data_IF_016259093610
#
_entry.id   IF_016259093610
#
_cell.length_a   1.000
_cell.length_b   1.000
_cell.length_c   1.000
_cell.angle_alpha   90.00
_cell.angle_beta   90.00
_cell.angle_gamma   90.00
#
_symmetry.space_group_name_H-M   'P 1'
#
loop_
_entity.id
_entity.type
_entity.pdbx_description
1 polymer ?
#
# COMPACT_ATOMS: atom_id res chain seq x y z
N UNK A 1 -8.28 17.72 10.24
CA UNK A 1 -9.09 16.43 9.72
C UNK A 1 -9.90 15.50 10.66
N UNK A 2 -11.42 15.72 10.10
CA UNK A 2 -12.16 13.90 11.16
C UNK A 2 -11.37 13.09 11.41
N UNK A 3 -11.35 12.64 12.64
CA UNK A 3 -10.92 11.15 13.11
C UNK A 3 -10.99 9.95 12.21
N UNK A 4 -12.32 10.16 11.56
CA UNK A 4 -12.38 8.98 10.60
C UNK A 4 -11.47 8.81 9.44
N UNK A 5 -11.00 10.43 9.13
CA UNK A 5 -10.26 9.86 7.68
C UNK A 5 -9.05 10.02 7.48
N UNK A 6 -8.45 9.15 8.99
CA UNK A 6 -7.21 8.98 9.32
C UNK A 6 -7.13 7.32 9.35
N UNK A 7 -5.99 7.12 8.47
CA UNK A 7 -5.28 5.57 8.58
C UNK A 7 -4.75 5.45 9.37
N UNK A 8 -5.25 4.16 10.82
CA UNK A 8 -4.75 3.39 11.79
C UNK A 8 -4.39 2.39 11.76
N UNK A 9 -3.71 1.91 11.80
CA UNK A 9 -2.77 0.54 12.00
C UNK A 9 -2.59 0.16 13.62
N UNK A 10 -2.82 -1.40 13.72
CA UNK A 10 -2.47 -1.96 14.98
C UNK A 10 -1.53 -2.87 15.14
N UNK A 11 -0.65 -3.12 16.04
CA UNK A 11 0.00 -4.58 15.81
C UNK A 11 -0.90 -5.89 16.62
N UNK A 12 -0.58 -6.71 16.55
CA UNK A 12 -1.00 -8.11 16.79
C UNK A 12 -1.79 -8.16 18.35
N UNK A 13 -1.31 -7.38 19.33
CA UNK A 13 -1.83 -7.38 20.14
C UNK A 13 -2.46 -6.21 20.66
N UNK A 14 -3.18 -5.24 19.13
CA UNK A 14 -4.02 -4.86 19.17
C UNK A 14 -3.92 -3.32 19.70
N UNK A 15 -2.84 -2.97 19.63
CA UNK A 15 -1.94 -1.47 19.98
C UNK A 15 -1.74 -0.88 19.07
N UNK A 16 -2.42 0.62 19.21
CA UNK A 16 -2.30 1.57 18.08
C UNK A 16 -0.69 1.51 17.95
N UNK A 17 -0.30 1.82 16.44
CA UNK A 17 1.13 1.71 16.05
C UNK A 17 1.53 2.90 15.55
N UNK A 18 0.57 3.09 14.17
CA UNK A 18 0.34 4.44 13.67
C UNK A 18 -0.84 5.10 13.07
N UNK A 19 -0.87 6.29 13.03
CA UNK A 19 -2.13 7.03 12.61
C UNK A 19 -1.67 8.02 11.17
N UNK A 20 -2.17 7.89 10.50
CA UNK A 20 -1.37 8.75 9.31
C UNK A 20 -2.84 8.96 8.42
N UNK A 21 -2.77 10.12 7.33
CA UNK A 21 -3.10 10.38 6.14
C UNK A 21 -3.32 9.13 5.09
N UNK A 22 -4.75 8.68 5.01
CA UNK A 22 -4.57 7.91 3.70
C UNK A 22 -3.92 8.34 2.22
N UNK A 23 -3.39 9.94 2.83
CA UNK A 23 -3.00 10.19 1.81
C UNK A 23 -1.65 10.06 1.16
N UNK A 24 -1.04 9.77 2.24
CA UNK A 24 0.41 10.09 2.53
C UNK A 24 0.92 8.20 1.92
N UNK A 25 -0.12 7.84 2.13
CA UNK A 25 0.25 5.77 1.98
C UNK A 25 0.56 5.68 0.20
N UNK A 26 1.92 5.16 0.02
CA UNK A 26 1.85 4.67 -1.48
C UNK A 26 2.16 3.18 -1.48
N UNK A 27 2.07 2.67 -0.21
CA UNK A 27 2.37 0.98 -0.79
C UNK A 27 2.22 0.44 0.31
N UNK A 28 1.72 -0.93 0.78
CA UNK A 28 1.75 -1.59 2.08
C UNK A 28 2.61 -2.72 1.91
N UNK A 29 3.39 -3.72 1.85
CA UNK A 29 4.14 -4.58 1.53
C UNK A 29 4.32 -5.71 2.86
N UNK A 30 3.76 -6.97 2.81
CA UNK A 30 4.05 -7.98 4.16
C UNK A 30 5.67 -8.57 3.72
N UNK A 31 6.35 -8.46 5.11
CA UNK A 31 7.39 -8.83 5.05
C UNK A 31 7.70 -10.05 6.36
N UNK A 32 7.60 -11.26 6.18
CA UNK A 32 7.35 -12.31 7.09
C UNK A 32 6.46 -11.86 8.28
N UNK A 33 6.56 -11.66 9.47
CA UNK A 33 5.19 -11.19 10.46
C UNK A 33 4.99 -9.66 10.76
N UNK A 34 5.53 -8.60 9.96
CA UNK A 34 5.46 -7.36 9.27
C UNK A 34 4.88 -7.06 8.77
N UNK A 35 3.72 -5.65 8.73
CA UNK A 35 3.64 -5.23 7.38
C UNK A 35 4.23 -3.94 7.19
N UNK A 36 4.81 -3.67 6.18
CA UNK A 36 5.80 -1.83 5.78
C UNK A 36 4.78 -1.26 4.94
N UNK A 37 4.83 -0.06 6.04
CA UNK A 37 4.12 0.79 5.44
C UNK A 37 4.92 1.97 4.64
N UNK A 38 5.19 2.02 3.57
CA UNK A 38 5.57 3.01 2.43
C UNK A 38 4.89 4.29 2.44
N UNK A 39 5.50 5.09 2.85
CA UNK A 39 4.40 6.53 2.90
C UNK A 39 5.74 7.52 2.64
N UNK A 40 4.82 8.82 2.57
CA UNK A 40 5.72 10.09 2.14
C UNK A 40 5.40 11.25 3.14
N UNK A 41 6.75 11.61 3.50
CA UNK A 41 6.32 12.39 4.59
C UNK A 41 7.53 13.13 3.92
N UNK A 42 7.30 14.86 4.08
CA UNK A 42 7.70 15.94 3.42
C UNK A 42 8.52 15.46 1.68
N UNK A 43 8.10 14.99 1.19
CA UNK A 43 8.42 14.20 -0.10
C UNK A 43 9.22 13.81 -0.20
N UNK A 44 9.94 12.90 0.82
CA UNK A 44 10.28 11.46 0.90
C UNK A 44 9.89 10.21 1.28
N UNK A 45 10.96 9.41 1.10
CA UNK A 45 9.94 7.80 1.56
C UNK A 45 10.02 7.59 2.55
N UNK A 46 9.56 6.52 3.45
CA UNK A 46 9.32 6.59 4.94
C UNK A 46 9.00 5.01 4.80
N UNK A 47 9.28 4.28 5.67
CA UNK A 47 9.08 2.91 6.33
C UNK A 47 8.42 2.74 7.47
N UNK A 48 7.22 2.21 7.95
CA UNK A 48 7.07 2.13 9.23
C UNK A 48 6.74 0.56 9.37
N UNK A 49 7.20 -0.08 10.18
CA UNK A 49 6.49 -1.78 10.08
C UNK A 49 6.00 -1.52 11.11
N UNK A 50 5.17 -2.91 11.13
CA UNK A 50 3.83 -2.82 12.29
C UNK A 50 3.60 -4.21 12.18
N UNK A 51 4.11 -5.14 12.97
CA UNK A 51 4.08 -6.17 13.20
C UNK A 51 2.21 -6.48 13.31
N UNK A 52 1.96 -7.46 12.15
CA UNK A 52 1.24 -8.00 11.83
C UNK A 52 0.61 -8.54 10.76
N UNK A 53 -0.82 -9.06 9.98
CA UNK A 53 -0.38 -9.90 8.98
C UNK A 53 -0.92 -8.58 7.96
N UNK A 54 -1.20 -9.12 6.38
CA UNK A 54 -1.83 -8.27 5.66
C UNK A 54 -3.67 -8.50 5.96
N UNK A 55 -4.12 -9.97 6.39
CA UNK A 55 -5.33 -9.74 6.64
C UNK A 55 -6.03 -8.50 7.58
N UNK A 56 -5.37 -8.57 8.47
CA UNK A 56 -5.60 -7.45 9.93
C UNK A 56 -5.74 -6.32 9.19
N UNK A 57 -4.90 -5.76 8.13
CA UNK A 57 -4.64 -4.53 7.10
C UNK A 57 -6.18 -4.16 6.13
N UNK A 58 -6.76 -5.42 5.51
CA UNK A 58 -7.99 -5.57 4.74
C UNK A 58 -9.17 -4.49 4.95
N UNK A 59 -9.32 -4.24 6.30
CA UNK A 59 -10.47 -3.35 6.17
C UNK A 59 -10.61 -1.73 6.67
N UNK A 60 -9.33 -1.74 6.99
CA UNK A 60 -8.56 -0.28 7.10
C UNK A 60 -8.34 -0.09 5.65
N UNK A 61 -8.01 -0.56 4.50
CA UNK A 61 -7.38 -0.53 3.52
C UNK A 61 -8.40 -0.42 2.56
N UNK A 62 -9.47 -1.20 2.68
CA UNK A 62 -11.02 -1.14 1.57
C UNK A 62 -11.38 0.30 2.05
N UNK A 63 -11.91 0.56 3.50
CA UNK A 63 -12.37 2.11 4.11
C UNK A 63 -11.99 3.28 3.60
N UNK A 64 -10.05 3.53 3.27
CA UNK A 64 -9.67 4.17 2.48
C UNK A 64 -8.98 3.99 1.01
N UNK A 65 -9.28 3.61 0.17
CA UNK A 65 -9.32 3.80 -1.27
C UNK A 65 -7.95 2.56 -1.23
N UNK A 66 -7.34 2.17 -0.25
CA UNK A 66 -6.42 1.24 -0.80
C UNK A 66 -6.08 -0.18 -0.91
N UNK A 67 -6.06 -0.74 -2.21
CA UNK A 67 -6.10 -1.55 -3.00
C UNK A 67 -5.14 -3.10 -2.80
N UNK A 68 -5.54 -4.34 -2.61
CA UNK A 68 -4.43 -5.37 -2.75
C UNK A 68 -4.47 -5.54 -4.61
N UNK A 69 -3.20 -5.57 -4.50
CA UNK A 69 -2.91 -5.69 -6.22
C UNK A 69 -2.18 -7.07 -6.19
N UNK A 70 -1.27 -7.64 -5.08
CA UNK A 70 -0.61 -8.72 -5.08
C UNK A 70 -0.99 -9.70 -3.77
N UNK A 71 -0.65 -11.14 -3.65
CA UNK A 71 -0.94 -11.18 -2.17
C UNK A 71 -0.06 -10.83 -0.47
N UNK A 72 1.14 -10.21 -1.58
CA UNK A 72 1.96 -9.40 -0.31
C UNK A 72 2.25 -7.88 -0.59
N UNK A 73 1.40 -7.51 -1.19
CA UNK A 73 1.52 -5.67 -1.43
C UNK A 73 -0.31 -5.09 -1.65
N UNK A 74 -0.59 -4.09 -1.19
CA UNK A 74 -1.31 -3.18 -1.25
C UNK A 74 -0.94 -2.10 -1.95
N UNK A 75 -1.43 -1.29 -2.48
CA UNK A 75 -1.24 0.10 -3.33
C UNK A 75 -2.51 0.96 -3.04
N UNK A 76 -1.97 2.22 -3.08
CA UNK A 76 -2.48 3.56 -3.28
C UNK A 76 -2.58 3.86 -5.21
N UNK A 77 -4.27 3.57 -5.51
CA UNK A 77 -3.75 4.09 -6.36
C UNK A 77 -3.76 5.47 -7.02
N UNK A 78 -3.73 6.37 -6.17
CA UNK A 78 -3.46 8.07 -6.36
C UNK A 78 -2.12 7.64 -6.53
N UNK A 79 -1.19 7.41 -5.93
CA UNK A 79 0.32 7.46 -6.28
C UNK A 79 0.96 6.63 -7.60
N UNK A 80 0.09 5.89 -8.24
CA UNK A 80 0.33 5.07 -9.47
C UNK A 80 0.54 5.89 -10.71
N UNK A 81 1.36 5.93 -11.80
CA UNK A 81 1.66 6.83 -12.51
C UNK A 81 1.09 6.26 -13.63
N UNK A 82 1.99 4.70 -13.88
CA UNK A 82 1.81 4.07 -14.95
C UNK A 82 1.54 2.50 -14.18
N UNK A 83 1.35 1.56 -15.07
CA UNK A 83 1.49 0.27 -15.23
C UNK A 83 2.18 -0.31 -16.35
N UNK A 84 3.55 -1.12 -15.75
CA UNK A 84 4.33 -1.27 -17.04
C UNK A 84 4.66 -3.11 -17.17
N UNK A 85 4.51 -3.80 -17.59
CA UNK A 85 5.04 -4.90 -18.63
C UNK A 85 6.84 -4.74 -18.26
N UNK A 86 6.95 -6.17 -17.06
CA UNK A 86 8.47 -6.15 -17.36
C UNK A 86 9.14 -7.06 -18.36
N UNK A 87 10.41 -7.43 -18.56
CA UNK A 87 10.96 -8.18 -19.34
C UNK A 87 10.60 -9.85 -18.45
N UNK A 88 10.54 -9.87 -17.69
CA UNK A 88 9.78 -10.91 -16.46
C UNK A 88 8.53 -11.57 -17.23
N UNK A 89 7.85 -10.53 -18.06
CA UNK A 89 6.26 -10.86 -18.10
C UNK A 89 5.04 -10.29 -16.72
N UNK A 90 5.96 -10.05 -15.84
CA UNK A 90 5.28 -9.46 -14.41
C UNK A 90 4.98 -8.09 -15.02
N UNK A 91 3.58 -7.79 -14.52
CA UNK A 91 3.18 -6.46 -14.49
C UNK A 91 3.64 -5.78 -12.91
N UNK A 92 4.11 -4.88 -13.07
CA UNK A 92 4.62 -3.51 -12.14
C UNK A 92 3.76 -2.19 -11.90
N UNK A 93 3.56 -1.51 -10.71
CA UNK A 93 3.05 -0.13 -10.81
C UNK A 93 4.30 0.51 -11.00
N UNK A 94 4.47 1.57 -11.47
CA UNK A 94 5.35 2.58 -11.22
C UNK A 94 4.91 3.87 -10.69
N UNK A 95 5.27 4.59 -9.72
CA UNK A 95 4.56 5.64 -9.25
C UNK A 95 5.00 6.48 -9.49
N UNK A 96 4.57 7.80 -8.49
CA UNK A 96 4.85 8.87 -9.00
C UNK A 96 6.08 9.76 -8.46
N UNK A 97 6.47 9.33 -7.83
CA UNK A 97 7.75 9.17 -7.08
C UNK A 97 8.89 8.62 -7.51
N UNK A 98 9.77 8.99 -8.15
CA UNK A 98 10.77 7.98 -8.85
C UNK A 98 11.85 7.46 -7.89
N UNK A 99 11.93 7.66 -6.67
CA UNK A 99 12.68 6.85 -5.57
C UNK A 99 11.96 5.59 -4.83
N UNK A 100 10.64 5.38 -5.20
CA UNK A 100 9.66 4.52 -4.44
C UNK A 100 9.87 3.12 -4.61
N UNK A 101 10.69 2.99 -6.03
CA UNK A 101 10.64 1.64 -6.85
C UNK A 101 9.40 1.21 -7.30
N UNK A 102 9.02 -0.18 -7.43
CA UNK A 102 7.64 -0.56 -8.44
C UNK A 102 7.16 -1.89 -7.17
N UNK A 103 6.24 -2.20 -7.66
CA UNK A 103 5.21 -3.62 -6.82
C UNK A 103 4.55 -3.79 -7.93
N UNK A 104 4.64 -5.51 -7.92
CA UNK A 104 4.41 -6.25 -8.74
C UNK A 104 2.50 -6.29 -8.53
N UNK A 105 2.26 -6.58 -9.87
CA UNK A 105 0.86 -6.75 -9.87
C UNK A 105 0.88 -7.98 -10.52
N UNK A 106 -0.39 -8.86 -9.60
CA UNK A 106 -0.78 -10.37 -9.95
C UNK A 106 -1.91 -10.44 -10.97
N UNK A 107 -1.88 -11.53 -11.96
CA UNK A 107 -3.37 -11.39 -12.51
C UNK A 107 -4.82 -11.23 -12.30
N UNK A 108 -4.65 -12.00 -10.37
CA UNK A 108 -5.72 -12.17 -10.11
C UNK A 108 -6.74 -10.62 -9.70
N UNK A 109 -5.79 -9.72 -9.93
CA UNK A 109 -5.86 -8.08 -8.94
C UNK A 109 -5.48 -7.06 -10.78
N UNK A 110 -4.93 -7.68 -11.33
CA UNK A 110 -5.13 -6.73 -12.69
C UNK A 110 -6.35 -5.92 -13.14
N UNK A 111 -7.51 -6.77 -13.55
CA UNK A 111 -8.23 -5.93 -13.67
C UNK A 111 -9.14 -5.00 -12.97
N UNK A 112 -9.47 -5.23 -11.81
CA UNK A 112 -9.79 -4.33 -10.69
C UNK A 112 -8.70 -3.31 -10.46
N UNK A 113 -7.71 -3.37 -10.55
CA UNK A 113 -6.73 -2.44 -10.27
C UNK A 113 -6.80 -1.37 -11.48
N UNK A 114 -6.82 -2.16 -12.64
CA UNK A 114 -6.79 -0.92 -13.88
C UNK A 114 -8.01 -0.22 -14.10
N UNK A 115 -8.87 -0.58 -13.29
CA UNK A 115 -10.40 0.09 -13.90
C UNK A 115 -10.38 1.22 -12.53
N UNK A 116 -9.31 1.42 -11.98
CA UNK A 116 -9.05 2.45 -11.04
C UNK A 116 -8.44 3.54 -11.66
N UNK A 117 -7.67 3.30 -12.72
CA UNK A 117 -6.67 4.26 -12.88
C UNK A 117 -7.11 5.21 -14.20
#
# INVERSE_FOLDING_TARGET
>A
MPEEALLKLYDEHHRLKLTIDPAAVVYVAADSNYINVHYLENGREKVFPVRNSMKSFEEAARRHGIVRCHRSFYVNPKHIRLLSRGKDGIIYTLFNVDEMGKVPVSKMYYDELARLL
#
